data_IF_816174687570
#
_entry.id   IF_816174687570
#
_cell.length_a   1.000
_cell.length_b   1.000
_cell.length_c   1.000
_cell.angle_alpha   90.00
_cell.angle_beta   90.00
_cell.angle_gamma   90.00
#
_symmetry.space_group_name_H-M   'P 1'
#
loop_
_entity.id
_entity.type
_entity.pdbx_description
1 polymer ?
#
# COMPACT_ATOMS: atom_id res chain seq x y z
N UNK A 1 1.54 -45.04 -53.91
CA UNK A 1 0.28 -45.32 -53.47
C UNK A 1 0.62 -45.44 -52.36
N UNK A 2 1.34 -45.73 -50.99
CA UNK A 2 1.88 -45.80 -50.22
C UNK A 2 2.20 -44.52 -49.45
N UNK A 3 2.62 -43.90 -50.25
CA UNK A 3 2.87 -42.18 -49.70
C UNK A 3 2.10 -41.22 -50.24
N UNK A 4 1.16 -41.50 -50.89
CA UNK A 4 0.32 -40.92 -51.07
C UNK A 4 -0.70 -40.74 -50.19
N UNK A 5 -1.31 -42.18 -49.46
CA UNK A 5 -2.25 -42.45 -48.33
C UNK A 5 -1.58 -41.68 -46.99
N UNK A 6 -0.16 -41.89 -46.55
CA UNK A 6 0.75 -41.46 -45.53
C UNK A 6 0.57 -40.09 -45.25
N UNK A 7 1.00 -39.21 -46.78
CA UNK A 7 0.37 -37.72 -46.79
C UNK A 7 -0.92 -37.29 -46.89
N UNK A 8 -2.13 -37.94 -46.94
CA UNK A 8 -3.45 -37.75 -46.81
C UNK A 8 -3.83 -38.01 -45.38
N UNK A 9 -3.39 -39.08 -44.81
CA UNK A 9 -3.66 -39.26 -43.30
C UNK A 9 -3.24 -38.08 -42.85
N UNK A 10 -1.83 -37.77 -42.47
CA UNK A 10 -0.85 -36.67 -42.05
C UNK A 10 -1.66 -34.97 -42.31
N UNK A 11 -1.92 -35.01 -43.54
CA UNK A 11 -2.95 -33.69 -43.46
C UNK A 11 -4.39 -33.93 -43.02
N UNK A 12 -5.02 -35.00 -42.85
CA UNK A 12 -6.75 -35.11 -42.48
C UNK A 12 -5.84 -34.92 -40.89
N UNK A 13 -4.93 -35.31 -40.36
CA UNK A 13 -4.61 -35.38 -38.75
C UNK A 13 -4.44 -33.83 -38.66
N UNK A 14 -3.48 -33.12 -39.25
CA UNK A 14 -3.14 -31.51 -39.45
C UNK A 14 -4.44 -30.94 -39.12
N UNK A 15 -5.10 -31.13 -40.05
CA UNK A 15 -6.52 -30.29 -40.45
C UNK A 15 -7.47 -30.85 -39.16
N UNK A 16 -7.28 -31.69 -38.39
CA UNK A 16 -8.74 -31.89 -37.21
C UNK A 16 -7.69 -31.16 -35.67
N UNK A 17 -6.72 -31.50 -36.16
CA UNK A 17 -5.60 -30.66 -34.97
C UNK A 17 -5.92 -28.83 -34.93
N UNK A 18 -6.02 -28.24 -36.44
CA UNK A 18 -6.35 -27.04 -36.71
C UNK A 18 -7.41 -26.58 -36.47
N UNK A 19 -8.43 -27.36 -36.39
CA UNK A 19 -9.45 -27.30 -36.08
C UNK A 19 -10.05 -27.44 -34.67
N UNK A 20 -9.55 -28.22 -34.35
CA UNK A 20 -9.65 -27.99 -32.74
C UNK A 20 -8.77 -27.05 -31.99
N UNK A 21 -7.63 -26.76 -32.42
CA UNK A 21 -7.00 -25.37 -31.80
C UNK A 21 -8.02 -24.33 -32.16
N UNK A 22 -8.56 -24.04 -33.26
CA UNK A 22 -9.58 -22.97 -33.52
C UNK A 22 -10.66 -22.66 -32.84
N UNK A 23 -11.03 -23.87 -31.83
CA UNK A 23 -12.26 -23.58 -30.75
C UNK A 23 -11.82 -23.42 -29.56
N UNK A 24 -10.45 -23.56 -29.28
CA UNK A 24 -10.06 -22.62 -27.89
C UNK A 24 -9.67 -20.95 -28.64
N UNK A 25 -9.43 -21.13 -29.49
CA UNK A 25 -9.16 -19.17 -29.72
C UNK A 25 -10.40 -18.53 -29.00
N UNK A 26 -12.29 -18.72 -29.15
CA UNK A 26 -13.28 -17.96 -28.15
C UNK A 26 -12.60 -18.05 -26.92
N UNK A 27 -12.47 -19.16 -26.43
CA UNK A 27 -12.30 -19.40 -24.66
C UNK A 27 -11.00 -18.21 -24.68
N UNK A 28 -9.93 -18.75 -25.11
CA UNK A 28 -8.58 -17.98 -25.06
C UNK A 28 -8.87 -16.23 -24.78
N UNK A 29 -9.89 -15.52 -25.87
CA UNK A 29 -10.22 -14.32 -25.87
C UNK A 29 -11.08 -13.99 -24.89
N UNK A 30 -11.70 -14.45 -24.13
CA UNK A 30 -13.04 -14.39 -23.71
C UNK A 30 -12.05 -14.00 -22.41
N UNK A 31 -10.69 -14.99 -22.11
CA UNK A 31 -10.06 -15.59 -20.68
C UNK A 31 -9.45 -14.05 -20.89
N UNK A 32 -8.81 -13.75 -21.93
CA UNK A 32 -8.05 -12.38 -21.69
C UNK A 32 -8.39 -10.93 -21.68
N UNK A 33 -10.24 -11.02 -22.29
CA UNK A 33 -10.80 -9.74 -21.91
C UNK A 33 -11.16 -9.81 -20.51
N UNK A 34 -11.60 -10.77 -19.53
CA UNK A 34 -11.97 -11.13 -18.25
C UNK A 34 -10.85 -10.35 -17.68
N UNK A 35 -9.34 -10.96 -17.70
CA UNK A 35 -7.97 -10.51 -17.15
C UNK A 35 -7.97 -9.25 -16.84
N UNK A 36 -7.79 -8.49 -18.16
CA UNK A 36 -8.04 -7.34 -18.95
C UNK A 36 -8.90 -6.16 -18.41
N UNK A 37 -10.12 -6.85 -18.11
CA UNK A 37 -10.92 -6.41 -17.03
C UNK A 37 -10.80 -5.58 -15.95
N UNK A 38 -10.85 -7.56 -15.19
CA UNK A 38 -10.23 -7.29 -13.72
C UNK A 38 -8.99 -6.34 -13.83
N UNK A 39 -7.71 -6.36 -14.55
CA UNK A 39 -6.38 -5.65 -14.07
C UNK A 39 -6.70 -3.75 -13.98
N UNK A 40 -7.85 -3.83 -15.31
CA UNK A 40 -8.36 -2.02 -15.30
C UNK A 40 -9.13 -1.81 -13.88
N UNK A 41 -10.31 -2.50 -13.27
CA UNK A 41 -10.74 -2.39 -12.07
C UNK A 41 -9.67 -2.58 -10.85
N UNK A 42 -8.94 -3.18 -11.08
CA UNK A 42 -7.62 -3.66 -9.87
C UNK A 42 -6.86 -1.92 -9.82
N UNK A 43 -6.77 -1.21 -10.96
CA UNK A 43 -5.85 -0.30 -11.02
C UNK A 43 -6.86 0.84 -10.91
N UNK A 44 -8.10 1.26 -11.00
CA UNK A 44 -8.97 2.17 -10.51
C UNK A 44 -8.99 2.07 -9.39
N UNK A 45 -9.14 1.12 -8.39
CA UNK A 45 -9.42 0.87 -6.73
C UNK A 45 -8.00 1.42 -6.52
N UNK A 46 -6.91 0.88 -6.99
CA UNK A 46 -5.17 0.93 -6.42
C UNK A 46 -5.40 2.68 -6.41
N UNK A 47 -5.51 3.35 -7.71
CA UNK A 47 -5.21 5.00 -7.45
C UNK A 47 -6.74 5.41 -6.85
N UNK A 48 -7.40 4.91 -6.18
CA UNK A 48 -8.63 5.57 -5.75
C UNK A 48 -8.02 5.37 -3.51
N UNK A 49 -7.47 4.17 -3.75
CA UNK A 49 -7.05 3.86 -2.56
C UNK A 49 -5.33 4.56 -2.29
N UNK A 50 -4.75 5.26 -3.31
CA UNK A 50 -3.72 6.06 -3.42
C UNK A 50 -3.39 7.34 -2.93
N UNK A 51 -4.92 7.85 -3.12
CA UNK A 51 -5.87 9.12 -3.22
C UNK A 51 -6.27 9.25 -1.27
N UNK A 52 -7.24 7.94 -1.37
CA UNK A 52 -7.20 8.42 0.04
C UNK A 52 -6.43 8.48 1.19
N UNK A 53 -5.04 7.32 1.13
CA UNK A 53 -4.36 7.23 1.90
C UNK A 53 -3.14 8.92 1.94
N UNK A 54 -2.76 8.89 0.58
CA UNK A 54 -1.66 10.34 0.73
C UNK A 54 -3.47 11.51 1.79
N UNK A 55 -4.06 11.42 0.98
CA UNK A 55 -5.21 12.43 2.18
C UNK A 55 -5.14 12.06 3.68
N UNK A 56 -5.15 10.76 4.13
CA UNK A 56 -5.07 10.65 5.36
C UNK A 56 -3.87 10.86 5.93
N UNK A 57 -2.58 10.81 5.08
CA UNK A 57 -1.22 10.99 6.03
C UNK A 57 -0.70 12.27 5.89
N UNK A 58 -1.45 13.54 4.99
CA UNK A 58 -1.30 14.91 4.92
C UNK A 58 -2.23 15.13 6.65
N UNK A 59 -3.11 14.42 6.64
CA UNK A 59 -4.09 15.20 7.48
C UNK A 59 -3.09 14.75 8.87
N UNK A 60 -2.95 14.05 9.04
CA UNK A 60 -1.89 13.12 9.82
C UNK A 60 -1.05 13.59 10.28
N UNK A 61 -0.25 13.75 9.55
CA UNK A 61 0.78 15.10 9.38
C UNK A 61 1.04 16.58 10.30
N UNK A 62 -0.24 17.29 9.50
CA UNK A 62 -0.87 18.71 9.73
C UNK A 62 -1.22 18.86 11.17
N UNK A 63 -1.59 17.30 11.74
CA UNK A 63 -2.13 17.14 13.28
C UNK A 63 -0.98 16.10 13.99
N UNK A 64 0.00 16.09 13.91
CA UNK A 64 1.03 15.49 14.14
C UNK A 64 1.24 16.30 15.70
N UNK A 65 1.34 15.30 16.39
CA UNK A 65 1.30 15.46 18.03
C UNK A 65 2.95 16.74 18.35
N UNK A 66 3.85 15.90 17.51
CA UNK A 66 5.19 16.30 17.55
C UNK A 66 5.09 17.64 16.37
N UNK A 67 4.22 17.66 15.90
CA UNK A 67 3.92 19.53 15.08
C UNK A 67 3.93 20.14 16.04
N UNK A 68 2.40 19.72 16.45
CA UNK A 68 1.72 20.73 17.50
C UNK A 68 2.36 21.25 18.46
N UNK A 69 3.43 20.22 19.01
CA UNK A 69 4.40 20.25 20.42
C UNK A 69 5.38 21.44 20.18
N UNK A 70 6.18 21.09 19.07
CA UNK A 70 7.05 22.31 18.37
C UNK A 70 6.24 23.77 18.25
N UNK A 71 5.28 23.88 17.87
CA UNK A 71 4.37 25.23 17.65
C UNK A 71 3.99 25.62 19.17
N UNK A 72 3.96 24.73 20.03
CA UNK A 72 3.39 25.14 21.43
C UNK A 72 4.94 25.43 22.20
N UNK A 73 6.11 24.89 21.47
CA UNK A 73 7.20 25.56 22.16
C UNK A 73 7.60 26.93 21.65
N UNK A 74 7.30 27.06 20.89
CA UNK A 74 7.30 28.32 19.86
C UNK A 74 6.39 29.30 20.91
N UNK A 75 5.16 29.03 20.99
CA UNK A 75 4.35 29.92 21.32
C UNK A 75 4.77 30.13 22.83
N UNK A 76 5.36 29.06 23.73
CA UNK A 76 5.15 28.93 24.93
C UNK A 76 6.63 29.77 24.68
N UNK A 77 7.63 29.90 24.14
CA UNK A 77 9.34 30.72 24.37
C UNK A 77 8.57 32.08 24.08
N UNK A 78 7.96 32.45 23.26
CA UNK A 78 7.37 33.74 22.71
C UNK A 78 6.47 34.33 23.86
N UNK A 79 5.78 33.57 24.76
CA UNK A 79 5.08 34.54 25.66
C UNK A 79 5.86 34.49 26.96
N UNK A 80 6.63 33.70 27.39
CA UNK A 80 7.63 33.70 28.45
C UNK A 80 8.59 35.25 27.87
N UNK A 81 9.34 35.44 26.98
CA UNK A 81 10.07 36.56 26.31
C UNK A 81 9.12 37.85 26.12
N UNK A 82 7.78 37.81 26.39
CA UNK A 82 6.50 39.03 26.34
C UNK A 82 6.48 38.85 28.00
N UNK A 83 6.57 37.96 28.65
CA UNK A 83 6.62 38.51 29.77
C UNK A 83 7.92 39.24 30.54
N UNK A 84 8.50 38.80 30.13
CA UNK A 84 10.27 39.48 30.36
C UNK A 84 10.24 41.18 30.03
N UNK A 85 9.99 41.31 28.54
CA UNK A 85 10.06 42.58 28.10
C UNK A 85 8.88 43.20 28.41
N UNK A 86 7.76 42.66 29.31
CA UNK A 86 7.11 43.88 29.96
C UNK A 86 7.43 44.03 31.52
N UNK A 87 8.14 42.99 32.01
CA UNK A 87 8.68 43.33 33.06
C UNK A 87 9.85 44.48 33.27
N UNK A 88 10.81 44.81 31.61
CA UNK A 88 11.39 45.55 31.49
C UNK A 88 11.35 46.79 31.39
N UNK A 89 10.04 46.84 30.64
CA UNK A 89 9.51 48.19 30.75
C UNK A 89 8.95 48.77 31.89
N UNK A 90 8.40 48.38 32.16
CA UNK A 90 7.75 48.58 33.61
C UNK A 90 9.16 48.98 34.79
N UNK A 91 10.10 48.31 34.99
CA UNK A 91 10.98 49.00 35.85
C UNK A 91 11.75 50.10 34.64
N UNK A 92 11.67 49.81 33.45
CA UNK A 92 11.90 50.98 32.93
C UNK A 92 11.06 52.42 33.25
N UNK A 93 9.26 52.63 33.92
CA UNK A 93 9.09 53.43 34.13
C UNK A 93 7.74 53.46 32.76
N UNK A 94 8.23 52.89 31.63
CA UNK A 94 7.40 53.01 30.93
C UNK A 94 5.84 52.76 30.62
N UNK A 95 5.62 51.68 31.79
CA UNK A 95 4.27 51.40 31.89
C UNK A 95 3.93 51.77 33.39
N UNK A 96 2.30 52.32 33.54
CA UNK A 96 1.85 51.90 35.21
C UNK A 96 1.30 51.10 35.47
N UNK A 97 1.81 51.29 36.85
CA UNK A 97 0.96 49.45 37.48
C UNK A 97 0.35 49.15 37.62
N UNK A 98 -1.09 49.76 37.69
CA UNK A 98 -2.21 49.47 36.83
C UNK A 98 -2.21 48.68 36.04
N UNK A 99 -1.91 49.41 34.97
CA UNK A 99 -1.59 48.47 33.87
C UNK A 99 -0.92 46.88 33.53
N UNK A 100 0.00 47.50 33.97
CA UNK A 100 1.23 46.04 34.57
C UNK A 100 0.72 44.80 35.14
N UNK A 101 0.01 45.47 36.52
CA UNK A 101 -1.06 43.99 37.57
C UNK A 101 -1.65 43.10 36.16
N UNK A 102 -2.58 44.02 35.46
CA UNK A 102 -3.51 43.18 34.64
C UNK A 102 -2.86 42.55 33.75
N UNK A 103 -2.15 43.11 33.23
CA UNK A 103 -1.67 42.33 31.77
C UNK A 103 -0.37 41.38 32.00
N UNK A 104 0.21 41.62 32.83
CA UNK A 104 1.93 40.80 33.41
C UNK A 104 0.80 39.60 34.02
N UNK A 105 -0.04 39.94 34.96
CA UNK A 105 -0.76 38.38 35.83
C UNK A 105 -1.33 37.44 34.83
N UNK A 106 -1.69 37.94 33.83
CA UNK A 106 -2.94 37.53 32.55
C UNK A 106 -1.79 36.46 32.05
N UNK A 107 -0.57 37.56 31.38
CA UNK A 107 -0.06 36.64 30.21
C UNK A 107 1.26 35.74 31.05
N UNK A 108 1.50 35.71 32.48
CA UNK A 108 2.20 35.03 32.98
C UNK A 108 1.40 33.87 33.20
N UNK A 109 0.14 34.21 34.21
CA UNK A 109 -0.68 32.44 33.63
C UNK A 109 -0.71 32.13 32.50
N UNK A 110 -0.65 32.49 31.39
CA UNK A 110 -0.65 32.15 30.31
C UNK A 110 1.09 31.15 29.67
N UNK A 111 1.65 31.84 30.20
CA UNK A 111 3.28 31.63 30.23
C UNK A 111 3.32 29.80 31.04
N UNK A 112 2.53 29.98 32.22
CA UNK A 112 2.99 28.77 32.97
C UNK A 112 1.82 27.60 32.04
N UNK A 113 0.41 27.56 31.98
CA UNK A 113 -0.25 27.25 31.36
C UNK A 113 0.06 26.44 30.63
N UNK A 114 0.90 27.23 29.51
CA UNK A 114 1.64 26.45 28.49
C UNK A 114 2.62 25.91 28.42
N UNK A 115 3.60 25.81 29.74
CA UNK A 115 4.69 25.31 30.26
C UNK A 115 4.03 23.93 30.51
N UNK A 116 3.56 23.93 31.08
CA UNK A 116 2.27 22.35 31.44
C UNK A 116 2.10 21.45 30.53
N UNK A 117 1.45 22.26 29.60
CA UNK A 117 1.09 21.83 28.17
C UNK A 117 1.58 21.04 27.69
N UNK A 118 2.98 21.65 27.06
CA UNK A 118 4.59 21.33 26.66
C UNK A 118 4.37 20.06 27.50
N UNK A 119 4.70 19.65 28.66
CA UNK A 119 5.16 18.89 29.67
C UNK A 119 4.79 18.36 29.19
N UNK A 120 3.12 17.73 29.26
CA UNK A 120 2.14 16.50 28.92
C UNK A 120 2.11 16.42 27.69
N UNK A 121 2.13 17.20 26.68
CA UNK A 121 1.94 16.79 25.08
C UNK A 121 3.46 15.91 24.87
N UNK A 122 4.47 16.21 25.63
CA UNK A 122 6.00 15.72 25.22
C UNK A 122 5.98 14.17 26.12
N UNK A 123 5.02 14.17 27.43
CA UNK A 123 4.79 12.99 27.50
C UNK A 123 3.96 12.11 26.59
N UNK A 124 3.07 12.50 26.16
CA UNK A 124 2.38 11.78 25.29
C UNK A 124 2.88 11.38 23.75
N UNK A 125 3.70 12.44 22.90
CA UNK A 125 4.66 12.20 22.33
C UNK A 125 5.80 10.77 22.65
N UNK A 126 6.28 11.26 23.76
CA UNK A 126 7.45 10.38 23.77
C UNK A 126 6.69 8.71 24.22
N UNK A 127 5.60 8.68 24.98
CA UNK A 127 4.82 7.50 25.63
C UNK A 127 4.57 6.70 23.87
N UNK A 128 3.73 7.35 23.26
CA UNK A 128 3.35 7.04 21.90
C UNK A 128 1.77 7.15 22.56
N UNK A 129 0.72 7.10 21.08
CA UNK A 129 -0.50 7.24 21.37
C UNK A 129 -1.13 5.80 22.58
N UNK A 130 -0.45 5.44 23.21
CA UNK A 130 -1.57 4.80 24.72
C UNK A 130 -2.30 5.40 25.14
N UNK A 131 -3.57 5.47 24.23
CA UNK A 131 -4.84 5.50 25.11
C UNK A 131 -4.81 4.74 26.39
N UNK A 132 -5.61 4.85 27.14
CA UNK A 132 -5.93 4.06 28.50
C UNK A 132 -6.91 3.24 27.69
N UNK A 133 -6.36 1.82 26.68
CA UNK A 133 -6.73 0.92 26.22
C UNK A 133 -7.16 0.16 27.40
N UNK A 134 -8.62 0.52 27.72
CA UNK A 134 -9.47 -0.52 28.35
C UNK A 134 -9.26 -2.12 28.35
N UNK A 135 -9.08 -2.98 29.04
CA UNK A 135 -8.64 -4.24 28.67
C UNK A 135 -9.56 -4.74 27.73
N UNK A 136 -9.69 -5.06 26.92
CA UNK A 136 -11.06 -6.03 26.22
C UNK A 136 -10.94 -7.38 26.68
N UNK A 137 -11.82 -7.29 28.00
CA UNK A 137 -12.46 -8.17 29.18
C UNK A 137 -12.14 -9.41 28.10
N UNK A 138 -11.10 -10.63 28.43
CA UNK A 138 -11.87 -12.03 27.64
C UNK A 138 -13.00 -12.13 27.82
N UNK A 139 -14.11 -12.15 27.09
CA UNK A 139 -15.66 -12.64 27.24
C UNK A 139 -14.83 -14.08 26.93
N UNK A 140 -15.64 -14.73 28.20
CA UNK A 140 -15.55 -16.54 28.66
C UNK A 140 -15.93 -17.09 26.92
N UNK A 141 -15.75 -17.61 25.88
CA UNK A 141 -16.22 -18.37 24.45
C UNK A 141 -16.71 -19.45 25.59
N UNK A 142 -18.31 -20.08 25.35
CA UNK A 142 -19.27 -20.92 25.41
C UNK A 142 -18.19 -22.67 25.03
N UNK A 143 -18.87 -23.62 25.86
CA UNK A 143 -17.76 -24.95 25.79
C UNK A 143 -18.66 -25.38 24.40
N UNK A 144 -17.86 -25.57 23.56
CA UNK A 144 -18.18 -26.41 22.25
C UNK A 144 -18.14 -28.01 22.57
N UNK A 145 -19.66 -28.74 22.27
CA UNK A 145 -19.87 -29.89 22.31
C UNK A 145 -18.94 -31.23 21.85
N UNK A 146 -18.08 -31.75 22.51
CA UNK A 146 -17.56 -32.77 22.27
C UNK A 146 -16.98 -33.51 21.04
N UNK A 147 -16.02 -34.09 20.84
CA UNK A 147 -15.08 -34.71 19.74
C UNK A 147 -15.57 -35.82 18.88
N UNK A 148 -16.11 -35.83 17.83
CA UNK A 148 -16.59 -37.37 16.95
C UNK A 148 -15.12 -38.03 16.72
N UNK A 149 -15.10 -39.45 16.40
CA UNK A 149 -13.80 -39.67 15.94
C UNK A 149 -13.24 -39.70 14.87
N UNK A 150 -11.91 -39.59 15.30
CA UNK A 150 -11.13 -39.21 13.77
C UNK A 150 -10.58 -40.68 13.10
N UNK A 151 -10.93 -40.79 11.72
CA UNK A 151 -10.47 -41.96 10.78
C UNK A 151 -9.73 -40.57 10.15
N UNK A 152 -8.48 -41.73 10.32
CA UNK A 152 -6.98 -41.58 9.93
C UNK A 152 -7.52 -41.61 8.27
N UNK A 153 -6.52 -40.98 7.86
CA UNK A 153 -6.04 -40.90 6.29
C UNK A 153 -4.84 -40.06 5.88
N UNK A 154 -3.76 -40.29 6.12
CA UNK A 154 -2.54 -40.09 5.95
C UNK A 154 -2.31 -39.92 4.21
N UNK A 155 -2.36 -37.96 3.77
CA UNK A 155 -1.60 -38.02 2.83
C UNK A 155 -0.91 -36.40 2.55
N UNK A 156 0.30 -36.13 2.29
CA UNK A 156 1.35 -35.38 1.72
C UNK A 156 0.96 -34.18 2.66
N UNK A 157 2.62 -33.65 2.61
CA UNK A 157 2.12 -32.20 3.43
C UNK A 157 2.86 -31.31 1.63
N UNK A 158 1.58 -30.12 1.78
CA UNK A 158 2.21 -28.65 1.47
C UNK A 158 1.49 -27.92 1.92
N UNK A 159 2.01 -27.03 2.22
CA UNK A 159 1.36 -26.00 2.87
C UNK A 159 1.14 -24.83 1.94
N UNK A 160 -0.16 -24.21 2.30
CA UNK A 160 -0.69 -22.98 0.97
C UNK A 160 -0.05 -22.03 1.02
N UNK A 161 0.12 -21.51 -0.04
CA UNK A 161 1.23 -20.35 -0.24
C UNK A 161 0.25 -19.11 0.87
N UNK A 162 1.39 -18.71 1.44
CA UNK A 162 0.98 -17.22 2.34
C UNK A 162 1.12 -16.55 1.47
N UNK A 163 -0.71 -15.92 1.10
CA UNK A 163 -0.46 -14.36 0.75
C UNK A 163 0.20 -13.57 1.44
N UNK A 164 1.47 -12.93 0.82
CA UNK A 164 1.84 -11.86 1.18
C UNK A 164 1.51 -10.43 0.17
N UNK A 165 1.36 -9.25 1.02
CA UNK A 165 0.81 -8.50 0.63
C UNK A 165 1.57 -7.57 -0.40
N UNK A 166 1.58 -7.64 -1.50
CA UNK A 166 2.58 -7.18 -2.70
C UNK A 166 2.35 -5.56 -2.70
N UNK A 167 2.91 -4.93 -2.52
CA UNK A 167 2.76 -3.67 -2.77
C UNK A 167 2.83 -2.99 -4.26
N UNK A 168 3.00 -3.66 -4.88
CA UNK A 168 2.88 -3.25 -6.21
C UNK A 168 2.05 -4.08 -7.22
N UNK A 169 1.29 -3.61 -7.54
CA UNK A 169 0.33 -4.74 -8.47
C UNK A 169 1.25 -5.37 -9.83
N UNK A 170 1.07 -6.38 -10.16
CA UNK A 170 1.87 -7.22 -11.73
C UNK A 170 1.36 -6.36 -12.32
N UNK A 171 2.71 -6.40 -13.49
CA UNK A 171 2.28 -5.68 -14.91
C UNK A 171 1.03 -5.94 -15.86
N UNK A 172 0.32 -5.48 -16.56
CA UNK A 172 -1.00 -6.01 -17.48
C UNK A 172 0.01 -6.81 -18.29
N UNK A 173 -0.43 -8.42 -18.93
CA UNK A 173 0.46 -8.74 -19.97
C UNK A 173 0.38 -8.28 -21.16
N UNK A 174 1.62 -7.94 -21.45
CA UNK A 174 2.20 -7.13 -22.74
C UNK A 174 1.14 -7.81 -24.21
N UNK A 175 0.60 -6.74 -24.86
CA UNK A 175 -0.21 -7.25 -26.04
C UNK A 175 1.10 -7.70 -27.12
N UNK A 176 1.55 -8.51 -27.44
CA UNK A 176 2.53 -8.69 -28.50
C UNK A 176 1.46 -9.02 -29.73
N UNK A 177 1.95 -8.56 -30.38
CA UNK A 177 0.39 -8.96 -31.86
C UNK A 177 0.74 -10.44 -31.98
N UNK A 178 0.07 -11.18 -32.32
CA UNK A 178 -0.43 -13.11 -32.27
C UNK A 178 0.46 -13.07 -33.97
N UNK A 179 1.51 -12.77 -34.29
CA UNK A 179 1.68 -12.79 -35.92
C UNK A 179 3.18 -13.33 -36.16
N UNK A 180 3.34 -14.43 -35.60
CA UNK A 180 4.33 -15.90 -35.76
C UNK A 180 3.83 -16.98 -34.94
N UNK A 181 2.99 -17.86 -35.98
CA UNK A 181 2.63 -19.47 -35.78
C UNK A 181 4.54 -19.50 -36.20
N UNK A 182 4.56 -20.40 -35.63
CA UNK A 182 6.18 -21.32 -36.69
C UNK A 182 5.04 -22.43 -37.31
N UNK A 183 5.41 -22.18 -38.61
CA UNK A 183 4.92 -23.10 -39.40
C UNK A 183 6.42 -24.10 -39.94
N UNK A 184 6.21 -25.48 -39.86
CA UNK A 184 7.77 -26.12 -39.89
C UNK A 184 8.49 -25.97 -40.74
N UNK A 185 8.22 -24.88 -42.06
CA UNK A 185 8.90 -25.09 -43.08
C UNK A 185 10.16 -24.03 -42.64
N UNK A 186 10.09 -23.12 -41.39
CA UNK A 186 11.21 -21.88 -41.75
C UNK A 186 12.15 -22.29 -41.64
N UNK A 187 12.69 -23.63 -41.12
CA UNK A 187 13.94 -24.06 -40.81
C UNK A 187 15.08 -24.47 -41.55
N UNK A 188 14.79 -23.87 -42.98
CA UNK A 188 15.71 -24.22 -44.02
C UNK A 188 16.20 -23.08 -45.02
N UNK A 189 16.35 -21.54 -44.64
CA UNK A 189 16.40 -20.78 -45.26
C UNK A 189 18.18 -19.78 -44.69
N UNK A 190 18.04 -20.39 -43.57
CA UNK A 190 19.75 -19.94 -42.99
C UNK A 190 20.73 -20.34 -43.40
N UNK A 191 21.07 -21.04 -44.41
CA UNK A 191 22.22 -21.66 -44.60
C UNK A 191 22.97 -20.55 -45.80
N UNK A 192 23.78 -19.38 -45.61
CA UNK A 192 24.36 -18.55 -45.88
C UNK A 192 25.77 -19.44 -45.99
N UNK A 193 26.37 -18.80 -47.13
CA UNK A 193 27.63 -19.53 -47.82
C UNK A 193 28.96 -18.63 -46.85
N UNK A 194 29.91 -19.52 -46.15
CA UNK A 194 30.78 -19.22 -45.19
C UNK A 194 31.79 -18.22 -45.84
N UNK A 195 31.67 -16.96 -45.36
CA UNK A 195 32.99 -15.75 -45.58
C UNK A 195 34.36 -16.24 -45.51
N UNK A 196 35.49 -16.36 -46.90
CA UNK A 196 36.53 -16.66 -46.93
C UNK A 196 37.30 -15.39 -46.44
N UNK A 197 38.39 -15.24 -45.71
CA UNK A 197 39.64 -14.47 -45.39
C UNK A 197 40.32 -14.48 -46.03
N UNK A 198 41.22 -13.05 -46.33
CA UNK A 198 41.95 -12.55 -45.60
C UNK A 198 41.24 -11.19 -45.84
#
# INVERSE_FOLDING_TARGET
QNVQHSKDMTLASNRSLAEGNLLYQPKLETLKSNLTEKYQELQVLFEAYQIKKTKLDRQSSNASLETLLALLQTEGAKIEEDTENMAEKFLDGEIPLDSFIDEYQSKRKLAHLRRVKIEKLQEMVLKGQRLPQGQPQAQPRPPDPTPAPQDSYTLDATPPPAVVPRRIPPPPPSSVPAGRFPTPFTAAMSSGPPLAFP
#
